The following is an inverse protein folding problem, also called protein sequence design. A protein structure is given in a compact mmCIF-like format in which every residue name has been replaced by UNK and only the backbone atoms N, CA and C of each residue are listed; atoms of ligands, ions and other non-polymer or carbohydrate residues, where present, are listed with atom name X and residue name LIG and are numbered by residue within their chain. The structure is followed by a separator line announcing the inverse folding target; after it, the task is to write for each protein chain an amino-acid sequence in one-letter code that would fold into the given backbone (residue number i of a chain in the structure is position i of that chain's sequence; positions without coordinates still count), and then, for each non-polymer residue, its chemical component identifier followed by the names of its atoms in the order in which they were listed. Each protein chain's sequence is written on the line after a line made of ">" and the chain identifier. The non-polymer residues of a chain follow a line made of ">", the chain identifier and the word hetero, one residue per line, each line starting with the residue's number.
data_IF_859351682675
#
_entry.id   IF_859351682675
#
_cell.length_a   1.000
_cell.length_b   1.000
_cell.length_c   1.000
_cell.angle_alpha   90.00
_cell.angle_beta   90.00
_cell.angle_gamma   90.00
#
_symmetry.space_group_name_H-M   'P 1'
#
loop_
_entity.id
_entity.type
_entity.pdbx_description
1 polymer ?
#
# COMPACT_ATOMS: atom_id res chain seq x y z
N UNK A 1 -8.56 23.29 -4.07
CA UNK A 1 -6.92 23.27 -2.51
C UNK A 1 -6.35 22.35 -3.29
N UNK A 2 -4.90 22.70 -3.51
CA UNK A 2 -3.87 22.01 -3.97
C UNK A 2 -3.41 21.27 -2.67
N UNK A 3 -3.38 20.15 -2.91
CA UNK A 3 -2.94 19.02 -1.89
C UNK A 3 -1.48 19.08 -2.30
N UNK A 4 -0.69 20.07 -1.64
CA UNK A 4 1.14 20.02 -1.65
C UNK A 4 1.39 18.50 -1.40
N UNK A 5 1.59 18.15 -1.96
CA UNK A 5 2.68 16.82 -1.44
C UNK A 5 3.73 16.96 -0.44
N UNK A 6 3.85 16.40 0.25
CA UNK A 6 5.25 16.58 1.12
C UNK A 6 6.53 15.94 0.59
N UNK A 7 6.96 16.85 -0.18
CA UNK A 7 8.53 16.50 -1.01
C UNK A 7 9.55 15.29 -0.60
N UNK A 8 9.34 15.80 0.84
CA UNK A 8 9.89 14.66 1.72
C UNK A 8 9.86 13.37 1.93
N UNK A 9 8.54 13.13 1.31
CA UNK A 9 7.93 11.37 1.67
C UNK A 9 8.65 10.86 0.71
N UNK A 10 8.75 11.36 -0.39
CA UNK A 10 8.84 10.33 -1.66
C UNK A 10 10.52 10.54 -1.87
N UNK A 11 11.12 11.05 -1.29
CA UNK A 11 12.65 11.50 -1.38
C UNK A 11 12.92 10.38 -0.20
N UNK A 12 12.43 10.70 1.07
CA UNK A 12 12.89 9.34 2.25
C UNK A 12 12.31 7.98 1.86
N UNK A 13 11.13 7.28 0.95
CA UNK A 13 10.94 6.30 0.58
C UNK A 13 12.25 5.70 -0.76
N UNK A 14 12.09 6.87 -1.42
CA UNK A 14 13.66 6.67 -2.82
C UNK A 14 14.53 5.97 -2.02
N UNK A 15 15.57 6.79 -0.83
CA UNK A 15 16.34 6.86 -0.46
C UNK A 15 16.54 5.91 -0.01
N UNK A 16 15.47 5.55 0.98
CA UNK A 16 15.50 4.36 2.03
C UNK A 16 14.97 3.17 1.61
N UNK A 17 14.40 3.22 0.45
CA UNK A 17 13.91 1.68 -0.02
C UNK A 17 14.67 1.67 -1.66
N UNK A 18 15.49 2.24 -1.48
CA UNK A 18 16.26 2.35 -2.43
C UNK A 18 15.76 1.96 -4.13
N UNK A 19 14.71 3.09 -3.99
CA UNK A 19 13.68 2.73 -5.03
C UNK A 19 13.79 4.08 -6.63
N UNK A 20 15.38 4.27 -6.34
CA UNK A 20 15.37 5.82 -7.09
C UNK A 20 14.81 5.52 -8.83
N UNK A 21 15.31 4.38 -9.31
CA UNK A 21 14.81 4.38 -10.50
C UNK A 21 13.49 4.24 -10.78
N UNK A 22 12.31 4.08 -9.65
CA UNK A 22 11.26 4.18 -9.48
C UNK A 22 10.24 5.25 -8.64
N UNK A 23 11.23 6.30 -9.22
CA UNK A 23 11.29 7.73 -8.23
C UNK A 23 10.07 8.39 -9.21
N UNK A 24 9.67 8.52 -10.33
CA UNK A 24 8.30 9.29 -11.35
C UNK A 24 7.56 8.15 -11.04
N UNK A 25 7.39 7.30 -11.15
CA UNK A 25 6.02 5.99 -10.84
C UNK A 25 5.79 5.96 -9.00
N UNK A 26 6.90 6.35 -8.32
CA UNK A 26 6.19 6.66 -6.71
C UNK A 26 5.55 8.30 -6.57
N UNK A 27 6.04 9.19 -7.38
CA UNK A 27 5.65 10.83 -7.33
C UNK A 27 3.97 10.36 -7.60
N UNK A 28 3.99 9.07 -8.95
CA UNK A 28 2.41 9.60 -9.95
C UNK A 28 1.48 8.61 -8.98
N UNK A 29 2.40 7.54 -8.41
CA UNK A 29 1.25 6.77 -7.08
C UNK A 29 0.78 7.90 -5.72
N UNK A 30 1.93 8.79 -5.45
CA UNK A 30 1.64 9.46 -4.59
C UNK A 30 0.18 10.70 -4.86
N UNK A 31 0.89 11.24 -6.14
CA UNK A 31 -0.19 11.66 -6.06
C UNK A 31 -1.78 11.45 -6.19
N UNK A 32 -2.53 10.25 -7.31
CA UNK A 32 -2.95 10.12 -6.93
C UNK A 32 -4.16 9.62 -5.90
N UNK A 33 -2.95 9.07 -4.92
CA UNK A 33 -3.48 8.97 -3.65
C UNK A 33 -3.73 9.60 -3.02
N UNK A 34 -3.37 11.09 -3.19
CA UNK A 34 -3.47 12.70 -2.45
C UNK A 34 -5.01 13.06 -3.12
N UNK A 35 -4.77 13.05 -4.39
CA UNK A 35 -6.01 13.41 -5.08
C UNK A 35 -7.26 12.70 -4.60
N UNK A 36 -7.69 11.60 -4.15
CA UNK A 36 -8.38 10.65 -3.75
C UNK A 36 -8.99 11.16 -2.19
N UNK A 37 -7.89 11.73 -1.98
CA UNK A 37 -7.95 12.28 0.05
C UNK A 37 -7.52 11.98 0.93
N UNK A 38 -6.48 10.67 0.40
CA UNK A 38 -5.52 10.27 1.68
C UNK A 38 -4.39 10.44 1.47
N UNK A 39 -3.54 10.84 2.58
CA UNK A 39 -2.14 10.90 2.53
C UNK A 39 -1.32 9.58 3.00
N UNK A 40 0.36 9.97 2.89
CA UNK A 40 0.80 8.77 2.82
C UNK A 40 2.35 9.76 4.03
N UNK A 41 2.29 8.32 4.63
CA UNK A 41 3.39 8.82 5.96
C UNK A 41 4.33 7.22 5.53
N UNK A 42 5.60 7.85 6.19
CA UNK A 42 6.19 6.62 6.17
C UNK A 42 6.40 6.21 7.89
N UNK A 43 6.73 5.34 8.38
CA UNK A 43 6.95 4.75 10.30
C UNK A 43 7.76 3.41 9.39
N UNK A 44 8.39 3.24 11.41
CA UNK A 44 9.57 2.41 11.17
C UNK A 44 9.40 1.26 12.40
N UNK A 45 8.30 1.60 13.44
CA UNK A 45 8.36 1.00 14.34
C UNK A 45 7.23 0.08 14.53
N UNK A 46 6.89 -0.10 13.44
CA UNK A 46 5.72 -1.19 12.93
C UNK A 46 6.09 -2.22 12.47
N UNK A 47 6.01 -3.64 12.30
CA UNK A 47 6.17 -4.67 11.21
C UNK A 47 5.07 -4.20 9.49
N UNK A 48 4.69 -3.81 9.35
CA UNK A 48 3.57 -3.74 8.57
C UNK A 48 3.07 -2.05 8.08
N UNK A 49 2.49 -2.22 6.41
CA UNK A 49 2.44 -0.59 6.59
C UNK A 49 0.47 -1.28 6.79
N UNK A 50 -0.25 -0.25 6.87
CA UNK A 50 -1.65 -0.08 7.52
C UNK A 50 -2.19 1.74 6.98
N UNK A 51 -3.31 1.15 6.58
CA UNK A 51 -4.64 2.88 6.55
C UNK A 51 -4.92 3.01 7.77
N UNK A 52 -4.16 4.17 8.29
CA UNK A 52 -4.71 4.74 9.66
C UNK A 52 -5.95 5.81 9.38
N UNK A 53 -7.65 5.31 9.48
CA UNK A 53 -8.07 6.33 9.74
C UNK A 53 -8.93 6.87 10.89
N UNK A 54 -7.79 7.37 12.10
CA UNK A 54 -7.97 7.98 12.97
C UNK A 54 -7.60 8.82 13.22
N UNK A 55 -6.67 10.13 11.98
CA UNK A 55 -5.93 11.14 12.03
C UNK A 55 -7.46 12.23 11.69
N UNK A 56 -7.23 13.35 12.56
CA UNK A 56 -8.16 14.47 12.16
C UNK A 56 -7.96 14.36 10.93
N UNK A 57 -6.76 15.06 9.78
CA UNK A 57 -7.07 15.71 9.31
C UNK A 57 -7.48 14.39 7.76
N UNK A 58 -7.84 13.51 7.57
CA UNK A 58 -8.31 12.13 7.05
C UNK A 58 -7.13 11.48 6.82
N UNK A 59 -7.36 9.95 6.26
CA UNK A 59 -7.19 8.91 6.49
C UNK A 59 -5.52 8.95 5.87
N UNK A 60 -4.91 8.21 6.87
CA UNK A 60 -3.28 8.12 6.09
C UNK A 60 -2.77 6.39 6.20
N UNK A 61 -2.12 6.62 4.62
CA UNK A 61 -1.34 5.24 4.77
C UNK A 61 -0.28 5.28 5.41
N UNK A 62 0.00 4.51 6.39
CA UNK A 62 1.61 4.27 7.34
C UNK A 62 2.34 3.09 6.56
N UNK A 63 3.37 3.71 4.93
CA UNK A 63 4.20 2.67 4.99
C UNK A 63 5.68 2.18 5.55
N UNK A 64 5.12 1.05 5.85
CA UNK A 64 6.74 0.69 6.25
C UNK A 64 7.90 0.61 5.18
N UNK A 65 9.02 0.64 5.69
CA UNK A 65 10.22 0.72 4.79
C UNK A 65 11.07 -0.05 5.58
N UNK A 66 10.79 -0.86 6.31
CA UNK A 66 12.26 -1.77 7.50
C UNK A 66 11.69 -2.98 6.62
N UNK A 67 10.53 -3.24 6.59
CA UNK A 67 10.12 -5.25 6.56
C UNK A 67 10.30 -5.62 5.10
N UNK A 68 10.84 -4.95 4.15
CA UNK A 68 10.82 -5.26 2.83
C UNK A 68 12.22 -5.85 2.32
N UNK A 69 12.44 -6.90 2.31
CA UNK A 69 13.64 -7.62 1.70
C UNK A 69 13.66 -7.41 0.11
N UNK A 70 12.97 -7.04 -0.38
CA UNK A 70 13.21 -6.53 -1.71
C UNK A 70 12.69 -4.73 -2.02
N UNK A 71 13.79 -3.91 -2.62
CA UNK A 71 13.06 -2.69 -2.84
C UNK A 71 11.51 -2.35 -3.36
N UNK A 72 10.97 -3.27 -4.67
CA UNK A 72 10.26 -2.88 -5.19
C UNK A 72 9.10 -3.75 -4.66
N UNK A 73 9.02 -4.19 -3.17
CA UNK A 73 7.94 -4.42 -2.05
C UNK A 73 6.85 -3.32 -1.64
N UNK A 74 8.12 -2.49 -1.80
CA UNK A 74 7.53 -1.43 -1.11
C UNK A 74 6.37 -0.63 -1.92
N UNK A 75 6.68 -0.41 -3.38
CA UNK A 75 5.63 -0.10 -4.05
C UNK A 75 4.72 -1.08 -3.92
N UNK A 76 4.48 -2.52 -4.03
CA UNK A 76 3.23 -3.38 -3.65
C UNK A 76 2.71 -3.37 -2.66
N UNK A 77 2.83 -2.92 -1.52
CA UNK A 77 3.04 -2.61 0.23
C UNK A 77 2.01 -1.13 -0.27
N UNK A 78 2.67 -0.11 -0.72
CA UNK A 78 1.93 1.31 -0.94
C UNK A 78 0.50 0.61 -1.83
N UNK A 79 0.45 -0.04 -2.84
CA UNK A 79 -0.76 0.08 -3.97
C UNK A 79 -1.80 -1.22 -2.89
N UNK A 80 -0.97 -2.02 -2.31
CA UNK A 80 -2.08 -3.05 -1.31
C UNK A 80 -2.54 -1.89 -0.24
N UNK A 81 -1.64 -1.08 0.30
CA UNK A 81 -2.42 0.11 1.14
C UNK A 81 -3.43 0.94 0.60
N UNK A 82 -3.21 1.27 -0.70
CA UNK A 82 -4.00 2.03 -1.32
C UNK A 82 -5.42 1.55 -1.44
N UNK A 83 -5.45 0.13 -2.01
CA UNK A 83 -6.77 -0.92 -2.19
C UNK A 83 -7.46 -0.87 -1.07
N UNK A 84 -6.88 -0.63 0.51
CA UNK A 84 -7.78 -0.95 1.47
C UNK A 84 -8.49 0.50 1.51
N UNK A 85 -7.76 1.67 1.40
CA UNK A 85 -8.23 2.62 1.35
C UNK A 85 -9.65 3.02 0.55
N UNK A 86 -9.39 2.32 -0.56
CA UNK A 86 -10.83 2.20 -1.60
C UNK A 86 -11.93 1.13 -1.56
N UNK A 87 -11.60 0.66 -0.64
CA UNK A 87 -12.22 -0.94 -0.12
C UNK A 87 -13.29 -0.14 1.48
N UNK A 88 -12.99 1.40 2.00
CA UNK A 88 -13.35 1.76 2.60
C UNK A 88 -12.97 1.64 4.13
N UNK A 89 -13.15 2.40 5.10
CA UNK A 89 -13.24 2.29 6.23
C UNK A 89 -13.88 0.79 6.64
N UNK A 90 -13.37 -0.69 7.69
CA UNK A 90 -14.20 -1.44 8.20
C UNK A 90 -15.51 -1.00 9.29
N UNK A 91 -16.52 -1.72 8.85
CA UNK A 91 -17.95 -1.19 9.44
C UNK A 91 -17.50 -1.36 11.17
N UNK A 92 -16.98 -2.54 11.55
CA UNK A 92 -16.57 -2.79 12.88
C UNK A 92 -15.41 -2.48 13.08
N UNK A 93 -14.37 -2.43 14.07
CA UNK A 93 -13.27 -2.63 14.69
C UNK A 93 -12.42 -4.04 15.50
N UNK A 94 -13.47 -5.01 14.66
CA UNK A 94 -13.20 -6.74 14.61
C UNK A 94 -13.79 -7.32 13.77
N UNK A 95 -13.19 -7.67 12.92
CA UNK A 95 -13.82 -8.35 11.94
C UNK A 95 -13.17 -9.68 12.13
N UNK A 96 -14.13 -10.68 11.53
CA UNK A 96 -13.95 -12.34 12.08
C UNK A 96 -12.97 -12.77 10.27
N UNK A 97 -12.55 -13.63 10.39
CA UNK A 97 -11.01 -13.84 9.72
C UNK A 97 -11.74 -13.82 8.38
N UNK A 98 -13.11 -14.28 7.92
CA UNK A 98 -13.62 -14.21 7.08
C UNK A 98 -13.58 -13.18 6.06
N UNK A 99 -14.03 -12.27 6.98
CA UNK A 99 -14.62 -10.88 6.75
C UNK A 99 -13.05 -9.85 6.08
N UNK A 100 -12.01 -10.24 7.20
CA UNK A 100 -10.80 -10.15 7.09
C UNK A 100 -9.87 -10.35 5.86
N UNK A 101 -10.08 -11.77 5.26
CA UNK A 101 -10.05 -12.28 4.11
C UNK A 101 -10.40 -11.30 3.09
N UNK A 102 -11.84 -11.34 3.09
CA UNK A 102 -12.73 -10.71 1.96
C UNK A 102 -11.89 -9.31 1.71
N UNK A 103 -11.83 -8.77 2.73
CA UNK A 103 -10.75 -6.92 2.77
C UNK A 103 -9.57 -7.04 1.53
N UNK A 104 -9.38 -8.53 2.46
CA UNK A 104 -7.39 -8.58 2.17
C UNK A 104 -7.49 -8.31 0.12
N UNK A 105 -8.09 -9.30 -0.31
CA UNK A 105 -8.89 -9.95 -1.54
C UNK A 105 -9.19 -8.54 -2.23
N UNK A 106 -10.22 -7.83 -1.62
CA UNK A 106 -10.52 -7.10 -2.40
C UNK A 106 -9.48 -5.68 -2.35
N UNK A 107 -8.72 -5.21 -1.35
CA UNK A 107 -7.52 -4.26 -1.20
C UNK A 107 -6.43 -5.01 -2.31
N UNK A 108 -6.47 -6.47 -2.79
CA UNK A 108 -5.42 -6.56 -3.47
C UNK A 108 -6.13 -6.22 -5.19
N UNK A 109 -7.64 -6.64 -5.34
CA UNK A 109 -8.30 -6.86 -6.75
C UNK A 109 -8.36 -4.87 -6.78
N UNK A 110 -8.29 -4.36 -6.04
CA UNK A 110 -7.92 -2.68 -6.76
C UNK A 110 -6.65 -2.75 -6.49
N UNK A 111 -5.76 -3.11 -6.16
CA UNK A 111 -4.18 -2.61 -6.54
C UNK A 111 -3.90 -2.99 -7.88
N UNK A 112 -4.88 -4.18 -7.94
CA UNK A 112 -4.52 -4.93 -9.69
C UNK A 112 -4.97 -4.05 -10.42
N UNK A 113 -6.16 -3.00 -10.80
CA UNK A 113 -6.55 -2.37 -10.99
C UNK A 113 -5.74 -1.12 -11.23
N UNK A 114 -5.28 -0.55 -10.22
CA UNK A 114 -4.37 0.61 -10.22
C UNK A 114 -3.07 0.26 -11.05
N UNK A 115 -2.40 -1.02 -10.80
CA UNK A 115 -1.00 -1.79 -11.53
C UNK A 115 -1.20 -1.21 -13.09
N UNK A 116 -2.08 -1.52 -13.41
CA UNK A 116 -2.91 -1.27 -14.89
C UNK A 116 -2.17 0.39 -15.51
N UNK A 117 -2.76 1.42 -14.49
CA UNK A 117 -2.02 2.85 -15.14
C UNK A 117 -0.65 3.00 -14.95
N UNK A 118 0.45 1.86 -14.51
CA UNK A 118 1.73 2.37 -14.39
C UNK A 118 2.34 1.19 -15.37
N UNK A 119 2.38 1.20 -16.30
CA UNK A 119 2.78 0.48 -17.42
C UNK A 119 4.58 0.02 -17.46
N UNK A 120 5.26 0.92 -16.37
CA UNK A 120 6.80 0.91 -16.02
C UNK A 120 6.62 -0.64 -15.21
N UNK A 121 5.39 -0.84 -14.44
CA UNK A 121 5.55 -1.70 -13.53
C UNK A 121 5.36 -2.73 -13.96
N UNK A 122 5.02 -2.91 -15.41
CA UNK A 122 4.99 -4.20 -15.60
C UNK A 122 5.65 -5.39 -15.75
N UNK A 123 6.90 -5.10 -16.46
CA UNK A 123 7.96 -5.98 -16.36
C UNK A 123 8.09 -6.93 -14.79
N UNK A 124 7.90 -5.77 -13.59
CA UNK A 124 7.65 -6.82 -12.29
C UNK A 124 6.12 -7.20 -12.13
N UNK A 125 5.51 -7.68 -12.77
CA UNK A 125 3.96 -7.85 -12.89
C UNK A 125 4.65 -9.38 -12.12
N UNK A 126 5.18 -10.17 -12.13
CA UNK A 126 5.17 -11.27 -12.08
C UNK A 126 5.65 -11.09 -10.19
N UNK A 127 6.58 -10.60 -9.86
CA UNK A 127 6.83 -10.52 -8.56
C UNK A 127 5.68 -9.86 -8.04
N UNK A 128 5.13 -9.09 -8.51
CA UNK A 128 3.63 -8.25 -7.58
C UNK A 128 2.46 -9.92 -7.48
N UNK A 129 2.37 -10.57 -8.16
CA UNK A 129 1.46 -11.27 -8.12
C UNK A 129 2.26 -12.53 -7.24
N UNK A 130 3.37 -12.54 -7.19
CA UNK A 130 4.00 -13.63 -5.97
C UNK A 130 4.01 -12.71 -4.42
N UNK A 131 4.56 -11.74 -4.67
CA UNK A 131 4.00 -11.02 -3.38
C UNK A 131 3.01 -10.91 -2.76
N UNK A 132 1.77 -10.87 -3.62
CA UNK A 132 0.36 -11.01 -3.26
C UNK A 132 -0.31 -12.30 -3.07
N UNK A 133 0.51 -13.31 -3.74
CA UNK A 133 0.20 -14.60 -3.34
C UNK A 133 0.30 -15.04 -1.90
N UNK A 134 1.83 -14.81 -1.84
CA UNK A 134 2.86 -14.73 -0.07
C UNK A 134 1.84 -14.03 0.76
N UNK A 135 1.45 -12.50 0.58
CA UNK A 135 0.35 -12.30 1.52
C UNK A 135 -0.48 -12.74 1.65
N UNK A 136 -1.55 -13.06 0.74
CA UNK A 136 -2.72 -13.67 1.35
C UNK A 136 -2.52 -15.01 1.81
N UNK A 137 -1.75 -15.68 1.86
CA UNK A 137 -1.15 -17.07 2.39
C UNK A 137 -1.12 -16.87 3.80
N UNK A 138 -0.46 -15.79 4.06
CA UNK A 138 -0.42 -15.76 5.80
C UNK A 138 -2.00 -15.62 6.38
N UNK A 139 -2.97 -15.26 5.40
CA UNK A 139 -4.17 -15.23 6.12
C UNK A 139 -4.88 -16.54 6.27
N UNK A 140 -4.47 -17.54 4.67
CA UNK A 140 -5.34 -18.71 4.88
C UNK A 140 -4.77 -19.48 5.88
N UNK A 141 -3.34 -19.57 6.24
CA UNK A 141 -3.03 -20.22 7.06
C UNK A 141 -3.57 -20.21 8.44
N UNK A 142 -3.49 -18.40 8.95
CA UNK A 142 -4.35 -17.97 10.38
C UNK A 142 -6.00 -18.45 10.47
N UNK A 143 -6.52 -18.69 9.57
CA UNK A 143 -8.21 -19.51 8.88
C UNK A 143 -7.75 -21.01 9.27
N UNK A 144 -6.58 -21.78 9.38
CA UNK A 144 -6.44 -22.77 9.36
C UNK A 144 -6.53 -23.11 10.86
N UNK A 145 -5.68 -22.25 12.00
CA UNK A 145 -5.52 -22.86 13.02
C UNK A 145 -6.51 -22.71 14.23
#
# INVERSE_FOLDING_TARGET
>A
MEVKQNPRTVDEVCKKGQLEEHRDTIKAIFTLINEKGCKIATRYERPTSSVDWSAADGPIIRLNLLSNKEPIHIIWSLLHEYGHFLSGKPATARLDDDQQMAREVLAWEHADQQLIEFPELCECRQAYHQYRAACLKTYEDKRKM
#
